data_IF_079234712016
#
_entry.id   IF_079234712016
#
_cell.length_a   1.000
_cell.length_b   1.000
_cell.length_c   1.000
_cell.angle_alpha   90.00
_cell.angle_beta   90.00
_cell.angle_gamma   90.00
#
_symmetry.space_group_name_H-M   'P 1'
#
loop_
_entity.id
_entity.type
_entity.pdbx_description
1 polymer ?
#
# COMPACT_ATOMS: atom_id res chain seq x y z
N UNK A 1 26.01 -5.30 -5.92
CA UNK A 1 24.92 -5.33 -5.53
C UNK A 1 24.63 -3.90 -5.79
N UNK A 2 23.18 -3.98 -6.32
CA UNK A 2 22.00 -2.42 -6.60
C UNK A 2 21.76 -2.19 -5.12
N UNK A 3 21.99 -1.04 -5.07
CA UNK A 3 20.88 -0.04 -4.10
C UNK A 3 19.91 0.69 -4.74
N UNK A 4 19.02 0.09 -3.55
CA UNK A 4 17.89 1.08 -3.65
C UNK A 4 17.12 2.15 -2.90
N UNK A 5 17.12 3.22 -3.33
CA UNK A 5 16.61 4.60 -1.80
C UNK A 5 15.19 4.63 -1.81
N UNK A 6 14.70 5.08 -0.91
CA UNK A 6 13.35 5.21 -0.80
C UNK A 6 12.67 6.53 -1.79
N UNK A 7 11.83 6.35 -1.90
CA UNK A 7 11.00 7.74 -2.15
C UNK A 7 9.64 8.01 -1.51
N UNK A 8 9.53 9.55 -1.33
CA UNK A 8 7.87 9.81 -0.52
C UNK A 8 7.19 8.87 -1.67
N UNK A 9 5.86 8.06 -0.55
CA UNK A 9 4.71 7.81 -1.21
C UNK A 9 3.94 8.50 -1.80
N UNK A 10 3.30 8.83 -2.87
CA UNK A 10 2.27 9.53 -3.62
C UNK A 10 1.22 8.60 -4.26
N UNK A 11 -0.07 8.84 -4.74
CA UNK A 11 -1.43 8.33 -5.83
C UNK A 11 -0.57 8.59 -7.07
N UNK A 12 0.58 9.62 -7.23
CA UNK A 12 0.97 9.12 -8.62
C UNK A 12 1.84 8.69 -8.92
N UNK A 13 3.28 8.64 -8.33
CA UNK A 13 4.11 7.58 -8.26
C UNK A 13 3.77 5.71 -8.05
N UNK A 14 3.01 5.56 -7.13
CA UNK A 14 2.29 4.55 -6.80
C UNK A 14 1.30 3.65 -7.60
N UNK A 15 0.51 4.59 -8.45
CA UNK A 15 -0.49 4.54 -9.26
C UNK A 15 -0.05 2.59 -10.35
N UNK A 16 0.75 2.96 -10.65
CA UNK A 16 1.09 1.71 -11.73
C UNK A 16 1.26 -0.28 -10.98
N UNK A 17 0.87 0.41 -9.57
CA UNK A 17 1.41 -0.65 -8.62
C UNK A 17 0.00 -1.47 -7.73
N UNK A 18 -1.02 0.08 -7.69
CA UNK A 18 -1.60 0.12 -6.25
C UNK A 18 -2.40 1.35 -6.00
N UNK A 19 -3.02 1.60 -5.51
CA UNK A 19 -3.96 3.05 -4.57
C UNK A 19 -3.00 2.91 -3.68
N UNK A 20 -3.31 4.40 -3.32
CA UNK A 20 -2.84 5.09 -1.79
C UNK A 20 -3.95 5.14 -1.43
N UNK A 21 -4.32 4.85 0.29
CA UNK A 21 -5.49 5.18 0.96
C UNK A 21 -4.89 6.13 2.18
N UNK A 22 -5.30 7.53 1.64
CA UNK A 22 -4.96 8.66 2.49
C UNK A 22 -6.29 9.54 1.87
N UNK A 23 -6.06 10.54 2.93
CA UNK A 23 -7.14 11.44 2.61
C UNK A 23 -6.42 12.95 2.13
N UNK A 24 -5.05 13.10 2.26
CA UNK A 24 -4.65 14.48 1.36
C UNK A 24 -4.90 14.47 -0.36
N UNK A 25 -5.45 15.56 -0.62
CA UNK A 25 -5.71 15.67 -2.04
C UNK A 25 -7.09 14.93 -2.60
N UNK A 26 -7.44 14.39 -1.96
CA UNK A 26 -8.48 13.16 -2.35
C UNK A 26 -9.98 13.78 -2.11
N UNK A 27 -10.73 14.12 -3.31
CA UNK A 27 -12.15 14.22 -3.28
C UNK A 27 -12.96 13.58 -1.74
N UNK A 28 -13.84 14.46 -1.83
CA UNK A 28 -14.87 13.94 -0.80
C UNK A 28 -16.45 14.35 -0.50
N UNK A 29 -17.39 13.65 0.01
CA UNK A 29 -18.44 13.88 -0.23
C UNK A 29 -18.76 14.39 1.53
N UNK A 30 -19.47 15.28 1.79
CA UNK A 30 -20.15 15.91 2.45
C UNK A 30 -22.10 15.12 3.06
N UNK A 31 -21.47 14.19 3.91
CA UNK A 31 -22.74 13.15 4.81
C UNK A 31 -23.10 13.46 6.04
N UNK A 32 -24.03 12.39 6.39
CA UNK A 32 -24.76 13.38 8.25
C UNK A 32 -25.13 14.58 7.82
N UNK A 33 -25.71 15.29 7.52
CA UNK A 33 -25.80 16.88 7.22
C UNK A 33 -24.53 17.90 7.64
N UNK A 34 -23.71 16.90 6.56
CA UNK A 34 -22.50 18.02 6.53
C UNK A 34 -21.47 17.81 7.43
N UNK A 35 -21.69 16.67 8.65
CA UNK A 35 -20.76 16.48 10.25
C UNK A 35 -20.06 15.56 9.21
N UNK A 36 -20.00 14.92 8.34
CA UNK A 36 -18.86 13.99 7.98
C UNK A 36 -18.44 13.95 6.84
N UNK A 37 -16.90 13.75 6.39
CA UNK A 37 -16.10 13.90 5.02
C UNK A 37 -16.63 12.62 4.44
N UNK A 38 -16.92 12.31 3.39
CA UNK A 38 -16.75 10.98 3.52
C UNK A 38 -16.12 10.49 1.96
N UNK A 39 -14.30 9.87 2.11
CA UNK A 39 -13.73 9.70 1.23
C UNK A 39 -14.32 8.18 0.79
N UNK A 40 -14.65 8.55 -0.45
CA UNK A 40 -15.24 7.27 -1.63
C UNK A 40 -14.43 6.73 -2.22
N UNK A 41 -14.11 5.47 -2.85
CA UNK A 41 -13.27 4.59 -3.26
C UNK A 41 -11.98 5.16 -3.43
N UNK A 42 -11.48 4.87 -2.07
CA UNK A 42 -9.78 5.11 -1.83
C UNK A 42 -9.01 3.88 -2.81
N UNK A 43 -9.86 2.59 -2.85
CA UNK A 43 -9.23 1.77 -3.37
C UNK A 43 -9.87 0.48 -3.11
N UNK A 44 -10.02 -0.31 -4.31
CA UNK A 44 -10.78 -1.63 -4.75
C UNK A 44 -10.16 -2.60 -4.41
N UNK A 45 -11.03 -3.72 -3.61
CA UNK A 45 -10.90 -4.83 -3.34
C UNK A 45 -10.92 -5.86 -4.43
N UNK A 46 -9.82 -6.48 -5.19
CA UNK A 46 -10.22 -7.50 -6.16
C UNK A 46 -10.06 -9.02 -5.37
N UNK A 47 -11.06 -9.63 -5.21
CA UNK A 47 -10.89 -11.17 -4.95
C UNK A 47 -11.38 -12.15 -5.66
N UNK A 48 -11.09 -13.24 -5.53
CA UNK A 48 -11.61 -14.60 -6.72
C UNK A 48 -13.54 -14.37 -5.96
N UNK A 49 -14.22 -14.99 -6.88
CA UNK A 49 -15.46 -15.07 -6.66
C UNK A 49 -16.02 -15.82 -5.78
N UNK A 50 -15.48 -17.07 -4.98
CA UNK A 50 -15.60 -17.61 -4.26
C UNK A 50 -14.81 -17.56 -2.87
N UNK A 51 -13.70 -16.21 -3.00
CA UNK A 51 -13.08 -15.71 -1.83
C UNK A 51 -14.19 -15.10 -1.12
N UNK A 52 -13.86 -14.54 0.60
CA UNK A 52 -14.26 -13.50 1.24
C UNK A 52 -13.36 -12.87 1.84
N UNK A 53 -13.05 -11.68 1.54
CA UNK A 53 -12.66 -10.37 1.75
C UNK A 53 -12.87 -10.33 3.68
N UNK A 54 -11.05 -10.64 4.09
CA UNK A 54 -10.76 -10.65 5.43
C UNK A 54 -9.93 -9.32 5.97
N UNK A 55 -10.71 -9.04 7.05
CA UNK A 55 -9.79 -8.18 7.98
C UNK A 55 -8.96 -8.73 9.00
N UNK A 56 -7.78 -8.36 9.19
CA UNK A 56 -6.55 -8.86 9.88
C UNK A 56 -5.73 -7.62 10.39
N UNK A 57 -4.65 -8.28 11.63
CA UNK A 57 -4.65 -7.04 12.48
C UNK A 57 -2.87 -7.65 12.41
N UNK A 58 -1.63 -6.84 11.72
CA UNK A 58 -0.44 -7.48 12.17
C UNK A 58 0.02 -6.82 12.47
N UNK A 59 0.86 -7.62 13.41
CA UNK A 59 1.59 -6.84 14.64
C UNK A 59 3.41 -7.37 14.21
N UNK A 60 4.23 -6.63 13.72
CA UNK A 60 5.51 -7.00 13.14
C UNK A 60 6.05 -6.24 13.96
N UNK A 61 7.66 -6.58 13.56
CA UNK A 61 8.88 -6.03 14.47
C UNK A 61 9.79 -4.85 13.37
N UNK A 62 10.23 -4.36 13.84
CA UNK A 62 10.74 -2.97 12.71
C UNK A 62 12.17 -3.72 12.43
N UNK A 63 12.68 -3.54 11.69
CA UNK A 63 14.18 -4.13 11.02
C UNK A 63 14.85 -3.04 10.89
N UNK A 64 16.13 -3.33 11.33
CA UNK A 64 17.25 -2.48 10.82
C UNK A 64 17.79 -1.76 9.56
N UNK A 65 17.88 -0.75 9.05
CA UNK A 65 18.67 0.02 7.97
C UNK A 65 19.94 -0.74 7.45
N UNK A 66 20.64 -1.01 6.79
CA UNK A 66 20.40 -1.54 5.98
C UNK A 66 19.36 -3.02 5.47
N UNK A 67 18.56 -2.90 4.95
CA UNK A 67 18.17 -4.58 4.43
C UNK A 67 18.42 -5.24 3.03
N UNK A 68 18.37 -6.48 3.60
CA UNK A 68 19.17 -7.31 2.35
C UNK A 68 17.91 -7.17 1.74
N UNK A 69 16.86 -7.26 0.46
CA UNK A 69 16.00 -7.98 -0.13
C UNK A 69 16.05 -9.34 -0.70
N UNK A 70 16.02 -10.04 -0.17
CA UNK A 70 16.10 -11.60 -0.21
C UNK A 70 14.95 -12.16 -1.33
N UNK A 71 14.20 -11.68 -0.94
CA UNK A 71 12.69 -12.36 -1.67
C UNK A 71 11.60 -10.99 -1.53
N UNK A 72 10.54 -11.53 -2.57
CA UNK A 72 9.22 -10.88 -2.65
C UNK A 72 8.10 -11.81 -3.12
N UNK A 73 7.27 -11.50 -2.59
CA UNK A 73 5.48 -11.98 -2.86
C UNK A 73 4.53 -11.37 -3.62
N UNK A 74 3.80 -12.07 -4.33
CA UNK A 74 2.46 -11.47 -4.92
C UNK A 74 1.59 -12.40 -4.56
N UNK A 75 0.08 -11.86 -4.83
CA UNK A 75 -1.16 -12.93 -4.79
C UNK A 75 -1.72 -12.52 -5.75
N UNK A 76 -1.56 -13.83 -6.73
CA UNK A 76 -2.05 -13.73 -8.39
C UNK A 76 -3.43 -13.84 -8.12
N UNK A 77 -4.09 -13.58 -7.30
CA UNK A 77 -5.98 -14.33 -7.30
C UNK A 77 -6.61 -12.93 -6.24
N UNK A 78 -5.53 -12.33 -5.67
CA UNK A 78 -6.56 -11.57 -4.76
C UNK A 78 -5.68 -9.88 -4.57
N UNK A 79 -6.16 -8.44 -4.34
CA UNK A 79 -5.63 -7.60 -3.93
C UNK A 79 -5.20 -7.86 -2.51
N UNK A 80 -4.11 -6.65 -2.07
CA UNK A 80 -3.68 -6.77 -0.31
C UNK A 80 -3.72 -5.13 0.30
N UNK A 81 -4.21 -4.78 1.13
CA UNK A 81 -3.99 -3.56 1.45
C UNK A 81 -3.11 -3.41 2.89
N UNK A 82 -2.95 -2.50 3.04
CA UNK A 82 -2.40 -2.16 4.35
C UNK A 82 -2.44 -0.99 5.04
N UNK A 83 -2.90 -0.96 6.38
CA UNK A 83 -3.04 0.56 6.74
C UNK A 83 -2.58 0.53 7.95
N UNK A 84 -1.52 1.91 8.46
CA UNK A 84 -1.04 1.96 10.22
C UNK A 84 -2.25 2.23 10.99
N UNK A 85 -2.38 1.24 11.92
CA UNK A 85 -3.26 1.89 13.06
C UNK A 85 -2.79 2.86 14.44
N UNK A 86 -1.63 3.66 14.03
CA UNK A 86 -1.14 4.36 15.08
C UNK A 86 -0.46 5.30 14.58
N UNK A 87 -0.71 5.80 13.41
CA UNK A 87 0.12 6.56 12.42
C UNK A 87 1.94 6.68 12.34
N UNK A 88 2.28 5.16 12.46
CA UNK A 88 3.47 4.70 11.68
C UNK A 88 4.22 4.49 10.52
N UNK A 89 5.30 5.39 10.52
CA UNK A 89 5.77 5.52 9.08
C UNK A 89 6.34 4.17 8.67
N UNK A 90 5.92 3.43 7.60
CA UNK A 90 6.81 2.38 7.06
C UNK A 90 7.39 2.19 5.24
N UNK A 91 8.06 1.34 5.11
CA UNK A 91 8.73 0.79 3.68
C UNK A 91 7.69 0.21 3.05
N UNK A 92 7.26 0.26 1.56
CA UNK A 92 6.93 -0.39 0.67
C UNK A 92 7.76 -0.83 0.24
N UNK A 93 8.07 -2.14 -0.52
CA UNK A 93 8.99 -2.62 -1.74
C UNK A 93 8.22 -3.42 -3.05
N UNK A 94 8.15 -2.63 -4.04
CA UNK A 94 7.09 -3.31 -5.21
C UNK A 94 7.88 -3.59 -6.25
N UNK A 95 7.73 -4.39 -6.92
CA UNK A 95 8.22 -4.57 -8.32
C UNK A 95 6.87 -5.04 -9.62
N UNK A 96 7.23 -4.71 -10.97
CA UNK A 96 5.97 -5.48 -11.46
C UNK A 96 6.61 -6.88 -11.92
N UNK A 97 5.66 -7.74 -12.34
CA UNK A 97 6.03 -9.15 -12.59
C UNK A 97 6.39 -9.12 -14.01
N UNK A 98 7.71 -9.76 -14.07
CA UNK A 98 8.29 -10.71 -15.04
C UNK A 98 8.44 -11.79 -15.53
N UNK A 99 7.49 -12.54 -16.09
CA UNK A 99 7.09 -13.95 -16.10
C UNK A 99 7.61 -14.71 -14.82
N UNK A 100 6.47 -14.34 -13.61
CA UNK A 100 7.49 -15.07 -12.10
C UNK A 100 8.41 -14.88 -11.78
N UNK A 101 9.25 -13.37 -12.11
CA UNK A 101 10.07 -12.60 -11.62
C UNK A 101 10.09 -11.21 -11.42
N UNK A 102 10.43 -10.45 -10.04
CA UNK A 102 10.18 -9.77 -9.87
C UNK A 102 11.35 -8.59 -11.30
N UNK A 103 10.66 -7.52 -11.53
CA UNK A 103 11.69 -6.59 -12.09
C UNK A 103 12.61 -5.54 -11.56
N UNK A 104 12.96 -4.42 -11.88
CA UNK A 104 13.68 -3.98 -10.61
C UNK A 104 12.82 -3.28 -9.43
N UNK A 105 12.85 -3.47 -8.00
CA UNK A 105 12.06 -2.81 -7.28
C UNK A 105 12.14 -1.49 -7.28
N UNK A 106 11.21 -0.83 -6.57
CA UNK A 106 11.26 0.57 -6.08
C UNK A 106 10.73 0.63 -4.83
N UNK A 107 11.29 1.40 -3.61
CA UNK A 107 10.60 1.64 -2.69
C UNK A 107 10.07 2.87 -2.11
N UNK A 108 9.42 3.16 -1.57
CA UNK A 108 8.66 4.06 -0.65
C UNK A 108 8.60 4.31 0.52
N UNK A 109 8.36 5.29 0.88
CA UNK A 109 8.56 5.40 2.20
C UNK A 109 7.15 6.41 2.44
N UNK A 110 6.18 5.24 3.44
CA UNK A 110 4.70 6.51 3.89
C UNK A 110 5.11 7.46 4.98
N UNK A 111 4.08 8.56 5.18
CA UNK A 111 3.84 9.67 5.94
C UNK A 111 3.01 9.56 7.70
N UNK A 112 2.66 7.79 7.47
CA UNK A 112 2.41 7.30 8.68
C UNK A 112 0.43 7.89 8.66
N UNK A 113 0.21 8.85 7.80
CA UNK A 113 -1.31 8.94 7.48
C UNK A 113 -1.89 8.16 5.88
N UNK A 114 -1.07 7.28 5.56
CA UNK A 114 -0.97 6.97 4.34
C UNK A 114 -1.11 4.99 4.27
N UNK A 115 -1.94 4.36 3.77
CA UNK A 115 -2.12 3.15 3.57
C UNK A 115 -2.43 2.28 2.13
N UNK A 116 -1.75 1.24 1.37
CA UNK A 116 -1.70 1.21 0.45
C UNK A 116 -2.65 -0.32 0.03
#
# INVERSE_FOLDING_TARGET
MTEISTEPLTQSNFSPFGDVIETNERKFELINENQCKKFGNLSTLKVNRNDVAGFSIFESKAQNLPIELKFMERHPLASQAFMPLNGETFLIIVAFDKKNSPERPRAFRTNGKQGI
#
